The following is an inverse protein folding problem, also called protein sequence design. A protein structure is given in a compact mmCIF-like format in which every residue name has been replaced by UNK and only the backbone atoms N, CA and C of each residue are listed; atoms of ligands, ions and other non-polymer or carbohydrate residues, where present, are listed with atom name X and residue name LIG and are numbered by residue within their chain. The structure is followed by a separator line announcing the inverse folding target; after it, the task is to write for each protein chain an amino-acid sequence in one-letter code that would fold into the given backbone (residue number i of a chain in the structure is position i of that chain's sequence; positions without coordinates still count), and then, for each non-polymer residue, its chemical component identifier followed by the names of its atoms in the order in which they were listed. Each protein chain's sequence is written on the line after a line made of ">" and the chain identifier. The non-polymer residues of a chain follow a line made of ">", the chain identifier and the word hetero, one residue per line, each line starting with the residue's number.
data_IF_690779883577
#
_entry.id   IF_690779883577
#
_cell.length_a   1.000
_cell.length_b   1.000
_cell.length_c   1.000
_cell.angle_alpha   90.00
_cell.angle_beta   90.00
_cell.angle_gamma   90.00
#
_symmetry.space_group_name_H-M   'P 1'
#
loop_
_entity.id
_entity.type
_entity.pdbx_description
1 polymer ?
#
# COMPACT_ATOMS: atom_id res chain seq x y z
N UNK A 1 -9.62 -23.88 12.36
CA UNK A 1 -8.65 -23.00 11.29
C UNK A 1 -9.00 -21.81 10.83
N UNK A 2 -8.42 -20.82 10.57
CA UNK A 2 -9.29 -19.53 9.26
C UNK A 2 -9.28 -19.84 8.25
N UNK A 3 -10.06 -19.94 7.28
CA UNK A 3 -9.95 -20.25 6.27
C UNK A 3 -8.97 -19.58 5.39
N UNK A 4 -8.32 -20.72 4.43
CA UNK A 4 -6.91 -20.21 3.67
C UNK A 4 -7.02 -19.03 2.90
N UNK A 5 -5.78 -18.45 2.91
CA UNK A 5 -5.80 -16.81 2.04
C UNK A 5 -6.05 -16.95 0.68
N UNK A 6 -6.18 -18.02 0.34
CA UNK A 6 -6.11 -18.37 -1.06
C UNK A 6 -6.94 -18.31 -1.74
N UNK A 7 -8.04 -17.83 -1.76
CA UNK A 7 -9.17 -18.29 -3.00
C UNK A 7 -8.99 -18.07 -4.19
N UNK A 8 -9.50 -19.44 -4.61
CA UNK A 8 -8.95 -19.95 -6.33
C UNK A 8 -10.37 -19.54 -7.28
N UNK A 9 -10.34 -18.41 -7.87
CA UNK A 9 -11.61 -18.34 -8.66
C UNK A 9 -10.78 -19.25 -9.86
N UNK A 10 -11.93 -19.26 -11.26
CA UNK A 10 -12.33 -20.23 -12.54
C UNK A 10 -11.58 -20.64 -13.23
N UNK A 11 -10.10 -19.36 -13.10
CA UNK A 11 -8.78 -19.43 -14.21
C UNK A 11 -7.62 -19.39 -13.68
N UNK A 12 -7.62 -20.24 -12.29
CA UNK A 12 -5.56 -20.45 -11.88
C UNK A 12 -4.87 -18.93 -11.67
N UNK A 13 -5.89 -17.94 -11.58
CA UNK A 13 -5.14 -16.37 -11.41
C UNK A 13 -5.71 -17.13 -9.01
N UNK A 14 -4.28 -16.79 -8.61
CA UNK A 14 -4.31 -16.98 -7.37
C UNK A 14 -4.49 -15.43 -6.61
N UNK A 15 -6.04 -15.55 -5.92
CA UNK A 15 -6.15 -14.28 -5.37
C UNK A 15 -5.67 -13.88 -3.81
N UNK A 16 -5.19 -13.59 -3.57
CA UNK A 16 -4.94 -13.51 -1.56
C UNK A 16 -6.21 -12.87 -1.44
N UNK A 17 -6.43 -13.45 -0.83
CA UNK A 17 -8.39 -13.13 0.12
C UNK A 17 -7.68 -12.38 1.35
N UNK A 18 -6.92 -11.78 2.29
CA UNK A 18 -6.67 -10.96 3.20
C UNK A 18 -5.69 -9.84 2.32
N UNK A 19 -5.77 -9.39 1.24
CA UNK A 19 -5.06 -7.98 0.84
C UNK A 19 -5.26 -6.85 1.85
N UNK A 20 -4.36 -6.15 1.98
CA UNK A 20 -4.30 -4.88 2.68
C UNK A 20 -5.65 -3.82 2.32
N UNK A 21 -5.75 -4.19 0.57
CA UNK A 21 -7.13 -3.43 0.10
C UNK A 21 -8.50 -3.71 0.87
N UNK A 22 -8.64 -4.79 1.36
CA UNK A 22 -9.69 -5.51 1.91
C UNK A 22 -10.14 -4.93 3.39
N UNK A 23 -8.68 -5.12 3.64
CA UNK A 23 -8.90 -4.33 5.39
C UNK A 23 -9.14 -2.67 5.05
N UNK A 24 -8.96 -2.03 4.34
CA UNK A 24 -8.98 -0.96 3.70
C UNK A 24 -10.80 -0.55 3.84
N UNK A 25 -11.11 -0.82 3.38
CA UNK A 25 -12.22 -1.31 2.34
C UNK A 25 -13.19 -1.31 3.58
N UNK A 26 -13.10 -2.82 4.26
CA UNK A 26 -13.83 -2.92 5.34
C UNK A 26 -13.64 -1.84 6.61
N UNK A 27 -12.49 -1.07 6.25
CA UNK A 27 -12.51 -0.26 7.43
C UNK A 27 -13.50 0.88 7.42
N UNK A 28 -13.09 1.27 5.70
CA UNK A 28 -14.62 2.40 5.46
C UNK A 28 -15.84 2.07 5.44
N UNK A 29 -15.74 0.64 5.09
CA UNK A 29 -17.48 0.64 5.32
C UNK A 29 -17.92 0.26 6.48
N UNK A 30 -17.50 -0.02 7.72
CA UNK A 30 -17.87 -0.10 9.32
C UNK A 30 -17.95 0.62 9.47
N UNK A 31 -16.84 2.09 9.46
CA UNK A 31 -16.43 3.01 10.36
C UNK A 31 -16.42 4.15 9.81
N UNK A 32 -16.47 4.22 8.29
CA UNK A 32 -16.49 5.58 7.46
C UNK A 32 -15.05 6.63 7.60
N UNK A 33 -14.91 7.56 7.80
CA UNK A 33 -13.83 8.34 7.76
C UNK A 33 -13.60 8.56 9.55
N UNK A 34 -13.73 7.77 10.52
CA UNK A 34 -13.36 8.07 11.98
C UNK A 34 -11.93 7.39 11.79
N UNK A 35 -11.39 6.50 11.16
CA UNK A 35 -10.09 6.20 11.37
C UNK A 35 -8.73 6.78 10.05
N UNK A 36 -8.04 7.52 10.45
CA UNK A 36 -6.89 7.49 9.26
C UNK A 36 -5.90 6.56 9.04
N UNK A 37 -6.50 5.93 7.89
CA UNK A 37 -5.27 4.59 7.72
C UNK A 37 -4.13 4.81 6.84
N UNK A 38 -3.35 4.03 7.22
CA UNK A 38 -2.09 4.18 6.12
C UNK A 38 -1.40 2.74 5.95
N UNK A 39 -0.93 2.74 4.63
CA UNK A 39 -0.64 1.80 4.00
C UNK A 39 0.91 1.58 3.49
N UNK A 40 1.69 0.62 3.49
CA UNK A 40 3.06 0.11 3.20
C UNK A 40 3.16 -0.39 1.85
N UNK A 41 4.17 -0.33 1.32
CA UNK A 41 4.48 -0.85 -0.26
C UNK A 41 5.42 -2.10 -0.27
N UNK A 42 5.50 -2.67 -1.23
CA UNK A 42 5.61 -3.94 -2.08
C UNK A 42 7.33 -4.34 -2.39
N UNK A 43 7.85 -5.35 -3.18
CA UNK A 43 8.92 -5.61 -3.27
C UNK A 43 9.38 -5.17 -4.98
N UNK A 44 8.43 -5.29 -6.02
CA UNK A 44 8.27 -4.94 -7.65
C UNK A 44 7.66 -3.94 -7.93
N UNK A 45 8.67 -2.71 -8.44
CA UNK A 45 8.13 -1.26 -8.54
C UNK A 45 7.06 -0.91 -9.31
N UNK A 46 6.66 -1.39 -10.55
CA UNK A 46 5.58 -0.73 -11.06
C UNK A 46 4.55 -1.61 -10.98
N UNK A 47 4.21 -2.66 -10.33
CA UNK A 47 3.30 -3.32 -10.36
C UNK A 47 2.61 -3.11 -9.01
N UNK A 48 3.91 -2.45 -7.84
CA UNK A 48 3.46 -2.21 -6.53
C UNK A 48 3.04 -0.47 -6.50
N UNK A 49 3.25 0.43 -7.31
CA UNK A 49 2.44 1.77 -7.56
C UNK A 49 1.39 1.70 -8.11
N UNK A 50 0.96 0.76 -9.00
CA UNK A 50 -0.18 0.66 -9.04
C UNK A 50 -1.29 0.06 -8.36
N UNK A 51 -0.83 -0.93 -7.97
CA UNK A 51 -1.49 -1.18 -6.39
C UNK A 51 -1.78 -0.75 -5.14
N UNK A 52 -0.36 0.29 -4.74
CA UNK A 52 -0.48 1.66 -3.58
C UNK A 52 -1.79 2.41 -4.16
N UNK A 53 -1.74 2.90 -5.71
CA UNK A 53 -2.77 3.60 -6.46
C UNK A 53 -4.37 2.94 -5.60
N UNK A 54 -4.76 1.64 -6.17
CA UNK A 54 -5.89 1.08 -5.53
C UNK A 54 -5.99 0.95 -4.04
N UNK A 55 -4.80 0.65 -3.06
CA UNK A 55 -4.81 1.23 -1.91
C UNK A 55 -5.77 2.34 -1.14
N UNK A 56 -5.33 3.39 -1.99
CA UNK A 56 -5.45 4.88 -1.63
C UNK A 56 -7.07 5.24 -2.40
N UNK A 57 -7.29 4.75 -3.51
CA UNK A 57 -8.64 4.98 -3.80
C UNK A 57 -9.44 4.52 -3.07
N UNK A 58 -9.22 2.93 -2.80
CA UNK A 58 -10.07 2.31 -1.46
C UNK A 58 -9.95 3.03 -0.03
N UNK A 59 -9.38 3.90 0.23
CA UNK A 59 -9.75 5.22 1.21
C UNK A 59 -8.25 5.01 2.29
N UNK A 60 -7.40 4.84 1.91
CA UNK A 60 -6.36 4.93 2.43
C UNK A 60 -5.57 6.79 3.01
N UNK A 61 -5.48 7.23 3.54
CA UNK A 61 -5.24 8.46 3.79
C UNK A 61 -3.66 9.48 3.64
N UNK A 62 -3.10 8.17 4.10
CA UNK A 62 -1.64 8.42 3.59
C UNK A 62 -0.67 6.95 3.55
N UNK A 63 0.77 7.74 3.07
CA UNK A 63 1.38 5.56 2.74
C UNK A 63 2.84 6.39 3.42
N UNK A 64 3.04 5.32 4.09
CA UNK A 64 4.52 5.21 5.16
C UNK A 64 5.39 3.79 4.26
N UNK A 65 6.56 4.76 3.70
CA UNK A 65 7.13 3.83 3.06
C UNK A 65 8.19 2.83 3.91
N UNK A 66 9.00 1.62 3.10
CA UNK A 66 9.41 0.80 3.76
C UNK A 66 10.92 1.89 3.86
N UNK A 67 11.80 1.24 4.33
CA UNK A 67 13.09 2.10 4.65
C UNK A 67 13.81 1.88 3.43
N UNK A 68 14.79 3.10 3.39
CA UNK A 68 15.99 3.55 2.05
C UNK A 68 16.89 4.07 3.03
N UNK A 69 18.49 3.93 2.70
CA UNK A 69 19.26 4.33 2.49
C UNK A 69 19.87 5.55 1.85
N UNK A 70 19.23 5.87 0.32
CA UNK A 70 19.66 6.73 -1.07
C UNK A 70 18.33 7.27 -1.04
N UNK A 71 18.43 8.76 -0.96
CA UNK A 71 17.48 10.16 -0.77
C UNK A 71 17.19 9.97 -2.48
N UNK A 72 17.81 9.87 -3.42
CA UNK A 72 17.52 9.55 -4.58
C UNK A 72 16.43 8.64 -5.45
N UNK A 73 16.42 7.11 -4.58
CA UNK A 73 15.76 6.64 -4.19
C UNK A 73 14.18 6.71 -3.70
N UNK A 74 13.97 7.72 -2.87
CA UNK A 74 12.75 8.40 -2.21
C UNK A 74 11.62 9.02 -3.41
N UNK A 75 13.05 9.96 -3.77
CA UNK A 75 12.62 11.30 -4.35
C UNK A 75 12.03 10.60 -5.80
N UNK A 76 12.39 9.38 -6.36
CA UNK A 76 11.67 8.74 -7.64
C UNK A 76 10.29 8.18 -7.75
N UNK A 77 10.49 7.52 -6.22
CA UNK A 77 9.17 6.79 -5.95
C UNK A 77 8.49 7.90 -5.70
N UNK A 78 8.25 8.91 -4.86
CA UNK A 78 7.94 10.28 -5.15
C UNK A 78 7.16 10.89 -6.82
N UNK A 79 8.21 10.92 -7.38
CA UNK A 79 7.96 11.54 -8.49
C UNK A 79 6.94 10.29 -9.31
N UNK A 80 6.68 9.18 -9.55
CA UNK A 80 6.44 8.15 -9.83
C UNK A 80 5.17 7.63 -9.59
N UNK A 81 4.83 7.77 -8.15
CA UNK A 81 3.65 7.97 -7.70
C UNK A 81 2.59 9.20 -8.11
N UNK A 82 3.58 10.65 -8.06
CA UNK A 82 2.71 11.80 -8.50
C UNK A 82 2.36 11.59 -9.99
N UNK A 83 3.13 11.13 -10.72
CA UNK A 83 2.76 10.58 -12.23
C UNK A 83 1.89 9.94 -12.02
N UNK A 84 1.41 8.77 -11.49
CA UNK A 84 0.20 8.11 -11.39
C UNK A 84 -1.35 8.69 -10.78
N UNK A 85 -0.97 9.54 -10.22
CA UNK A 85 -2.25 10.82 -9.67
C UNK A 85 -1.97 10.43 -8.33
N UNK A 86 -1.35 10.27 -7.36
CA UNK A 86 -1.49 9.88 -5.96
C UNK A 86 -0.80 10.88 -5.46
N UNK A 87 -1.95 12.04 -4.63
CA UNK A 87 -1.73 12.37 -4.00
C UNK A 87 -1.60 12.72 -2.63
N UNK A 88 -2.22 11.75 -1.61
CA UNK A 88 -1.65 11.69 -0.17
C UNK A 88 -0.63 11.80 -0.15
N UNK A 89 -0.29 12.21 0.85
CA UNK A 89 1.26 12.58 2.09
C UNK A 89 2.03 11.13 1.91
N UNK A 90 3.12 10.62 1.85
CA UNK A 90 4.44 9.88 1.39
C UNK A 90 5.08 10.28 3.06
N UNK A 91 5.25 9.55 3.68
CA UNK A 91 6.25 9.93 4.75
C UNK A 91 7.22 8.38 4.58
N UNK A 92 8.60 9.04 4.94
CA UNK A 92 9.38 8.35 4.83
C UNK A 92 9.75 7.83 5.86
N UNK A 93 10.09 6.09 5.56
CA UNK A 93 10.14 5.16 6.76
C UNK A 93 12.09 5.18 7.15
N UNK A 94 12.22 5.86 8.28
CA UNK A 94 14.27 5.93 8.40
C UNK A 94 14.61 4.81 9.69
N UNK A 95 15.38 4.04 9.26
CA UNK A 95 16.19 3.48 9.94
C UNK A 95 17.58 3.98 10.36
N UNK A 96 17.89 4.27 11.76
CA UNK A 96 19.33 4.60 12.09
C UNK A 96 19.99 3.49 12.64
N UNK A 97 20.67 3.58 11.80
CA UNK A 97 21.79 2.57 11.79
C UNK A 97 22.78 2.94 13.93
N UNK A 98 22.84 2.63 14.63
CA UNK A 98 23.18 2.21 15.72
C UNK A 98 24.90 1.38 15.97
N UNK A 99 25.91 2.12 15.93
CA UNK A 99 27.38 1.88 15.79
C UNK A 99 27.62 2.04 17.46
#
# INVERSE_FOLDING_TARGET
>A
MPESPLEIQNDEQIIYRYRAIDMIRWIREEFDDYFTIACADAPSYAADILYLKSKIEAGANFVITQLFFEVEVFEKFIRDCREIGITVPIIPGILPIQV
#
